data_IF_857714684202
#
_entry.id   IF_857714684202
#
_cell.length_a   1.000
_cell.length_b   1.000
_cell.length_c   1.000
_cell.angle_alpha   90.00
_cell.angle_beta   90.00
_cell.angle_gamma   90.00
#
_symmetry.space_group_name_H-M   'P 1'
#
loop_
_entity.id
_entity.type
_entity.pdbx_description
1 polymer ?
#
# COMPACT_ATOMS: atom_id res chain seq x y z
N UNK A 1 46.70 55.54 6.63
CA UNK A 1 46.89 56.67 7.51
C UNK A 1 46.43 55.80 9.30
N UNK A 2 46.92 55.79 9.89
CA UNK A 2 47.24 55.81 11.29
C UNK A 2 47.11 54.27 11.94
N UNK A 3 48.08 53.54 12.09
CA UNK A 3 48.12 53.25 13.67
C UNK A 3 48.60 53.59 15.07
N UNK A 4 47.85 53.27 15.96
CA UNK A 4 48.31 53.58 17.20
C UNK A 4 47.29 52.48 17.86
N UNK A 5 47.41 51.44 18.78
CA UNK A 5 48.92 50.99 19.98
C UNK A 5 48.52 51.91 20.98
N UNK A 6 48.23 51.17 22.30
CA UNK A 6 48.43 51.33 23.76
C UNK A 6 47.83 49.82 24.47
N UNK A 7 48.76 48.91 24.99
CA UNK A 7 49.84 49.01 25.71
C UNK A 7 49.81 48.62 27.44
N UNK A 8 50.04 47.22 27.46
CA UNK A 8 50.22 46.57 28.80
C UNK A 8 50.50 47.73 30.03
N UNK A 9 50.75 46.68 31.38
CA UNK A 9 51.47 45.84 31.41
C UNK A 9 50.94 44.79 32.64
N UNK A 10 51.28 43.30 32.66
CA UNK A 10 52.55 42.86 33.60
C UNK A 10 51.88 42.70 34.66
N UNK A 11 52.00 41.49 35.70
CA UNK A 11 53.17 41.03 36.05
C UNK A 11 53.05 39.60 36.71
N UNK A 12 53.82 38.48 36.90
CA UNK A 12 54.06 37.12 37.36
C UNK A 12 53.42 36.97 38.61
N UNK A 13 53.34 35.58 39.23
CA UNK A 13 54.29 34.43 39.44
C UNK A 13 53.99 33.23 39.41
N UNK A 14 54.69 32.04 39.54
CA UNK A 14 54.03 30.57 39.57
C UNK A 14 55.02 30.29 41.63
N UNK A 15 55.00 29.08 41.45
CA UNK A 15 54.54 28.28 41.61
C UNK A 15 53.86 26.69 42.80
N UNK A 16 53.14 25.42 42.53
CA UNK A 16 53.34 24.45 43.26
C UNK A 16 52.91 24.24 44.93
N UNK A 17 52.36 23.16 45.59
CA UNK A 17 52.70 21.98 45.45
C UNK A 17 51.22 21.54 46.20
N UNK A 18 50.97 19.80 46.59
CA UNK A 18 49.65 19.31 46.86
C UNK A 18 49.30 18.88 48.17
N UNK A 19 48.16 18.25 48.24
CA UNK A 19 47.75 17.17 49.33
C UNK A 19 46.23 16.68 49.57
N UNK A 20 46.14 15.51 49.06
CA UNK A 20 45.55 14.50 49.60
C UNK A 20 44.35 15.03 50.38
N UNK A 21 43.04 13.95 51.07
CA UNK A 21 41.91 14.03 50.79
C UNK A 21 41.28 13.98 52.31
N UNK A 22 39.88 14.02 51.80
CA UNK A 22 38.61 13.16 52.82
C UNK A 22 37.31 13.78 52.58
N UNK A 23 36.94 12.48 52.57
CA UNK A 23 35.27 12.32 53.44
C UNK A 23 34.01 13.00 52.53
N UNK A 24 33.24 11.56 52.30
CA UNK A 24 31.68 11.95 51.19
C UNK A 24 31.23 12.11 52.19
N UNK A 25 29.95 12.83 51.09
CA UNK A 25 28.40 13.18 51.65
C UNK A 25 27.51 12.18 50.69
N UNK A 26 26.73 11.37 50.80
CA UNK A 26 25.97 10.46 49.66
C UNK A 26 24.39 11.38 49.56
N UNK A 27 24.94 12.23 48.32
CA UNK A 27 23.50 12.72 47.15
C UNK A 27 22.79 11.35 46.86
N UNK A 28 21.90 10.67 47.27
CA UNK A 28 20.89 10.28 46.35
C UNK A 28 20.38 10.91 45.57
N UNK A 29 20.83 9.93 43.92
CA UNK A 29 20.47 10.77 42.69
C UNK A 29 19.23 10.07 42.69
N UNK A 30 18.03 10.38 42.83
CA UNK A 30 16.90 9.72 42.16
C UNK A 30 17.50 9.74 40.47
N UNK A 31 17.40 8.17 40.17
CA UNK A 31 17.26 7.96 38.75
C UNK A 31 15.66 8.17 37.77
N UNK A 32 15.67 9.19 37.85
CA UNK A 32 14.29 9.09 36.57
C UNK A 32 14.70 8.46 36.11
N UNK A 33 13.82 7.50 35.73
CA UNK A 33 13.75 6.14 34.76
C UNK A 33 13.33 6.83 33.91
N UNK A 34 13.53 7.89 32.63
CA UNK A 34 12.43 8.12 31.44
C UNK A 34 12.82 6.99 30.59
N UNK A 35 11.09 6.58 30.85
CA UNK A 35 10.94 5.56 30.17
C UNK A 35 10.99 5.86 28.49
N UNK A 36 11.66 5.06 27.89
CA UNK A 36 11.95 5.07 26.59
C UNK A 36 10.30 5.57 26.01
N UNK A 37 10.35 6.30 24.93
CA UNK A 37 9.56 6.87 24.35
C UNK A 37 8.93 5.45 23.80
N UNK A 38 7.40 5.25 23.60
CA UNK A 38 6.60 4.10 23.45
C UNK A 38 6.99 3.57 21.67
N UNK A 39 7.43 2.68 21.38
CA UNK A 39 8.04 2.19 19.91
C UNK A 39 6.77 2.66 19.90
N UNK A 40 6.32 3.55 18.55
CA UNK A 40 5.26 3.59 17.70
C UNK A 40 4.78 2.58 17.08
N UNK A 41 3.04 2.07 17.79
CA UNK A 41 2.97 1.28 17.04
C UNK A 41 2.92 0.43 15.79
N UNK A 42 3.55 -0.44 15.67
CA UNK A 42 3.56 -0.84 14.11
C UNK A 42 2.33 -0.87 13.55
N UNK A 43 2.47 -0.70 12.22
CA UNK A 43 1.21 -0.29 11.45
C UNK A 43 0.89 -2.29 11.05
N UNK A 44 -0.21 -2.57 10.82
CA UNK A 44 -1.07 -3.64 10.27
C UNK A 44 -2.40 -3.67 9.85
N UNK A 45 -2.85 -4.48 9.30
CA UNK A 45 -4.27 -3.87 8.36
C UNK A 45 -4.44 -5.56 7.54
N UNK A 46 -5.71 -5.37 7.59
CA UNK A 46 -6.31 -7.15 7.19
C UNK A 46 -6.94 -6.97 5.55
N UNK A 47 -6.67 -7.93 4.95
CA UNK A 47 -7.07 -7.70 3.09
C UNK A 47 -7.46 -9.06 2.72
N UNK A 48 -8.40 -9.04 1.83
CA UNK A 48 -8.65 -9.97 0.94
C UNK A 48 -8.97 -9.74 -0.19
N UNK A 49 -8.49 -10.66 -1.23
CA UNK A 49 -9.17 -10.64 -2.98
C UNK A 49 -10.07 -11.58 -3.09
N UNK A 50 -10.91 -10.99 -3.22
CA UNK A 50 -12.09 -12.16 -3.93
C UNK A 50 -11.84 -11.83 -5.32
N UNK A 51 -11.98 -12.90 -5.98
CA UNK A 51 -11.96 -12.94 -7.62
C UNK A 51 -13.57 -12.51 -8.48
N UNK A 52 -14.06 -11.73 -9.13
CA UNK A 52 -15.21 -11.55 -10.06
C UNK A 52 -15.81 -12.26 -10.69
N UNK A 53 -16.64 -12.77 -11.10
CA UNK A 53 -17.29 -13.45 -12.04
C UNK A 53 -18.34 -12.30 -13.06
N UNK A 54 -18.41 -12.55 -14.04
CA UNK A 54 -19.47 -11.67 -14.63
C UNK A 54 -20.43 -12.02 -15.16
N UNK A 55 -21.42 -11.66 -15.11
CA UNK A 55 -23.00 -12.13 -15.48
C UNK A 55 -23.70 -11.69 -17.10
N UNK A 56 -23.59 -12.21 -17.37
CA UNK A 56 -23.94 -11.71 -19.07
C UNK A 56 -25.33 -12.18 -19.58
N UNK A 57 -25.62 -13.31 -18.79
CA UNK A 57 -26.92 -13.93 -19.26
C UNK A 57 -28.63 -12.99 -18.70
N UNK A 58 -28.33 -12.48 -19.59
CA UNK A 58 -29.90 -11.49 -19.42
C UNK A 58 -31.08 -12.20 -19.43
N UNK A 59 -31.14 -13.65 -19.08
CA UNK A 59 -32.04 -14.30 -19.27
C UNK A 59 -32.32 -14.40 -17.68
N UNK A 60 -31.19 -14.40 -16.60
CA UNK A 60 -31.09 -14.27 -15.44
C UNK A 60 -31.17 -12.83 -14.84
N UNK A 61 -31.43 -11.97 -15.33
CA UNK A 61 -30.95 -10.34 -14.98
C UNK A 61 -29.92 -9.73 -15.35
N UNK A 62 -28.66 -10.74 -16.10
CA UNK A 62 -27.33 -10.23 -16.33
C UNK A 62 -27.43 -9.12 -17.52
N UNK A 63 -26.18 -8.29 -17.47
CA UNK A 63 -25.86 -7.09 -18.20
C UNK A 63 -25.08 -7.84 -19.20
N UNK A 64 -25.10 -7.79 -20.70
CA UNK A 64 -24.10 -8.04 -21.55
C UNK A 64 -22.66 -7.28 -21.49
N UNK A 65 -21.31 -7.59 -21.80
CA UNK A 65 -19.71 -7.08 -21.71
C UNK A 65 -20.34 -5.48 -22.34
N UNK A 66 -20.24 -4.79 -21.84
CA UNK A 66 -19.60 -3.34 -22.20
C UNK A 66 -18.50 -3.12 -23.15
N UNK A 67 -18.94 -2.65 -24.00
CA UNK A 67 -17.23 -2.32 -25.52
C UNK A 67 -17.76 -0.82 -25.76
N UNK A 68 -16.33 -0.31 -26.24
CA UNK A 68 -16.11 1.07 -26.65
C UNK A 68 -16.46 1.09 -28.36
N UNK A 69 -16.04 1.82 -29.08
CA UNK A 69 -16.20 2.41 -30.54
C UNK A 69 -15.60 1.44 -31.01
N UNK A 70 -14.38 0.57 -30.82
CA UNK A 70 -13.54 -0.33 -31.61
C UNK A 70 -14.03 -2.15 -31.15
N UNK A 71 -15.25 -2.42 -30.45
CA UNK A 71 -15.41 -3.66 -29.66
C UNK A 71 -14.42 -4.08 -28.88
N UNK A 72 -13.61 -2.83 -28.29
CA UNK A 72 -12.64 -3.58 -26.93
C UNK A 72 -13.32 -3.56 -25.64
N UNK A 73 -13.31 -4.40 -25.02
CA UNK A 73 -14.34 -4.52 -23.39
C UNK A 73 -14.13 -4.21 -23.00
N UNK A 74 -14.73 -3.06 -22.18
CA UNK A 74 -14.80 -2.53 -20.92
C UNK A 74 -15.80 -3.18 -19.90
N UNK A 75 -15.25 -2.70 -18.39
CA UNK A 75 -15.87 -3.61 -17.06
C UNK A 75 -17.64 -3.16 -17.13
N UNK A 76 -17.90 -3.70 -16.40
CA UNK A 76 -19.65 -3.63 -16.25
C UNK A 76 -19.70 -2.17 -15.53
N UNK A 77 -20.92 -1.32 -15.60
CA UNK A 77 -21.43 -0.46 -14.76
C UNK A 77 -22.25 -0.48 -13.74
N UNK A 78 -23.08 -1.93 -13.93
CA UNK A 78 -23.92 -1.92 -13.18
C UNK A 78 -23.97 -3.08 -12.39
N UNK A 79 -24.54 -3.56 -11.54
CA UNK A 79 -23.88 -4.23 -10.23
C UNK A 79 -24.74 -5.92 -10.34
N UNK A 80 -25.72 -5.56 -11.81
CA UNK A 80 -26.22 -6.97 -12.12
C UNK A 80 -25.55 -7.27 -13.53
N UNK A 81 -24.17 -7.06 -13.97
CA UNK A 81 -23.45 -7.28 -14.59
C UNK A 81 -22.50 -8.17 -14.36
N UNK A 82 -22.21 -8.55 -12.60
CA UNK A 82 -21.22 -9.00 -12.07
C UNK A 82 -21.97 -9.98 -11.43
N UNK A 83 -21.17 -11.58 -11.55
CA UNK A 83 -22.01 -12.64 -10.86
C UNK A 83 -21.40 -12.79 -8.87
N UNK A 84 -21.87 -14.25 -8.83
CA UNK A 84 -21.26 -13.84 -7.63
C UNK A 84 -19.32 -13.74 -7.63
N UNK A 85 -19.68 -13.07 -5.95
CA UNK A 85 -17.84 -13.12 -5.75
C UNK A 85 -17.03 -14.17 -5.48
N UNK A 86 -15.81 -14.91 -5.76
CA UNK A 86 -15.03 -16.46 -5.17
C UNK A 86 -13.69 -15.41 -4.10
N UNK A 87 -14.68 -16.08 -3.27
CA UNK A 87 -13.88 -15.80 -1.46
C UNK A 87 -12.65 -16.10 -1.51
N UNK A 88 -11.41 -14.69 -1.34
CA UNK A 88 -10.21 -15.36 -1.13
C UNK A 88 -9.61 -15.52 0.27
N UNK A 89 -8.52 -15.67 0.72
CA UNK A 89 -7.82 -15.80 1.90
C UNK A 89 -7.84 -14.49 2.50
N UNK A 90 -8.14 -14.44 3.64
CA UNK A 90 -8.01 -13.24 4.58
C UNK A 90 -6.07 -13.59 5.19
N UNK A 91 -5.48 -12.24 4.39
CA UNK A 91 -3.99 -12.04 4.57
C UNK A 91 -4.34 -10.55 5.79
N UNK A 92 -2.76 -10.91 6.67
CA UNK A 92 -2.78 -9.70 7.40
C UNK A 92 -1.09 -9.24 6.72
N UNK A 93 -1.32 -8.12 6.67
CA UNK A 93 -0.27 -7.46 6.26
C UNK A 93 -0.05 -6.34 7.64
N UNK A 94 1.33 -6.75 8.14
CA UNK A 94 2.38 -6.29 9.18
C UNK A 94 3.92 -5.51 9.09
N UNK A 95 3.78 -4.71 9.37
CA UNK A 95 5.17 -3.80 9.15
C UNK A 95 6.07 -4.12 8.14
N UNK A 96 5.32 -4.64 6.63
CA UNK A 96 6.30 -4.61 5.62
C UNK A 96 6.17 -6.55 5.15
N UNK A 97 5.81 -6.73 6.32
CA UNK A 97 5.46 -8.20 5.52
C UNK A 97 4.20 -8.97 5.68
N UNK A 98 3.39 -10.34 4.98
CA UNK A 98 2.71 -10.66 4.94
C UNK A 98 2.15 -12.35 5.43
N UNK A 99 1.32 -12.36 6.07
CA UNK A 99 0.46 -13.88 6.60
C UNK A 99 -0.72 -14.02 6.29
N UNK A 100 -0.98 -15.37 6.38
CA UNK A 100 -2.64 -15.74 6.50
C UNK A 100 -2.75 -15.01 8.44
N UNK A 101 -4.23 -14.67 7.83
CA UNK A 101 -4.80 -14.33 9.34
C UNK A 101 -5.85 -15.25 9.99
N UNK A 102 -5.00 -16.15 10.55
CA UNK A 102 -5.79 -17.21 11.06
C UNK A 102 -6.84 -17.00 11.91
N UNK A 103 -8.16 -17.79 11.14
CA UNK A 103 -9.67 -17.67 12.19
C UNK A 103 -10.20 -16.42 11.57
N UNK A 104 -9.60 -15.79 11.09
CA UNK A 104 -10.43 -14.89 9.80
C UNK A 104 -10.86 -15.21 8.61
N UNK A 105 -12.36 -14.90 8.32
CA UNK A 105 -13.00 -15.68 7.05
C UNK A 105 -13.52 -14.04 6.25
N UNK A 106 -13.52 -14.66 4.96
CA UNK A 106 -14.91 -13.78 4.22
C UNK A 106 -16.12 -15.02 4.08
N UNK A 107 -16.99 -14.12 4.67
CA UNK A 107 -18.21 -14.50 4.82
C UNK A 107 -19.65 -13.87 4.47
N UNK A 108 -20.54 -14.30 3.60
CA UNK A 108 -21.70 -13.64 3.56
C UNK A 108 -21.45 -11.49 2.76
N UNK A 109 -20.45 -11.65 2.16
CA UNK A 109 -19.84 -10.78 1.53
C UNK A 109 -18.72 -9.82 2.15
N UNK A 110 -18.80 -10.23 3.78
CA UNK A 110 -17.99 -9.24 4.27
C UNK A 110 -16.64 -9.95 4.89
N UNK A 111 -15.18 -9.62 5.52
CA UNK A 111 -14.81 -9.81 6.19
C UNK A 111 -15.13 -10.14 8.02
N UNK A 112 -14.60 -11.35 8.22
CA UNK A 112 -15.19 -11.97 9.95
C UNK A 112 -13.65 -11.50 10.30
N UNK A 113 -14.10 -11.55 11.93
CA UNK A 113 -13.35 -11.95 12.93
C UNK A 113 -13.54 -13.48 13.34
N UNK A 114 -12.69 -14.16 14.00
CA UNK A 114 -13.04 -15.27 14.63
C UNK A 114 -14.30 -15.66 15.43
N UNK A 115 -14.66 -14.88 16.10
CA UNK A 115 -15.56 -14.87 16.88
C UNK A 115 -17.47 -14.89 16.29
N UNK A 116 -16.90 -14.13 14.71
CA UNK A 116 -17.92 -14.06 13.60
C UNK A 116 -18.60 -12.49 13.69
N UNK A 117 -17.88 -11.53 14.33
CA UNK A 117 -17.93 -10.30 13.97
C UNK A 117 -17.63 -9.85 12.76
N UNK A 118 -18.12 -8.22 12.39
CA UNK A 118 -18.15 -7.96 10.71
C UNK A 118 -16.95 -7.46 10.97
N UNK A 119 -15.86 -7.07 10.23
CA UNK A 119 -14.51 -6.33 10.21
C UNK A 119 -15.00 -4.99 9.57
N UNK A 120 -14.04 -4.19 10.50
CA UNK A 120 -14.46 -2.77 9.70
C UNK A 120 -14.02 -2.76 9.14
N UNK A 121 -14.50 -2.06 7.53
CA UNK A 121 -13.67 -1.96 6.53
C UNK A 121 -13.09 -0.46 6.28
N UNK A 122 -12.00 -0.61 5.81
CA UNK A 122 -10.69 0.51 5.54
C UNK A 122 -11.13 1.23 4.38
N UNK A 123 -11.02 0.45 3.50
CA UNK A 123 -11.03 0.70 2.21
C UNK A 123 -11.60 -0.42 1.11
N UNK A 124 -11.96 -0.76 0.26
CA UNK A 124 -12.06 -0.88 -1.40
C UNK A 124 -12.13 -0.61 -2.68
N UNK A 125 -11.44 -1.41 -3.62
CA UNK A 125 -11.00 -1.35 -4.56
C UNK A 125 -12.12 -2.19 -5.74
N UNK A 126 -12.51 -2.32 -6.49
CA UNK A 126 -13.02 -3.10 -7.63
C UNK A 126 -11.84 -3.08 -8.96
N UNK A 127 -11.52 -3.96 -9.30
CA UNK A 127 -10.03 -3.57 -10.42
C UNK A 127 -10.10 -5.02 -11.41
N UNK A 128 -10.34 -4.33 -12.84
CA UNK A 128 -9.88 -5.40 -13.92
C UNK A 128 -8.65 -5.36 -14.43
N UNK A 129 -8.06 -6.51 -14.86
CA UNK A 129 -7.07 -6.41 -16.27
C UNK A 129 -8.00 -6.32 -17.47
N UNK A 130 -8.13 -5.68 -18.41
CA UNK A 130 -9.49 -5.20 -19.31
C UNK A 130 -8.82 -5.85 -20.69
N UNK A 131 -7.72 -5.47 -21.21
CA UNK A 131 -6.81 -5.77 -22.47
C UNK A 131 -5.83 -5.11 -22.64
N UNK A 132 -5.13 -5.30 -23.46
CA UNK A 132 -3.80 -4.73 -23.42
C UNK A 132 -3.62 -3.52 -24.66
N UNK A 133 -5.28 -2.49 -24.26
CA UNK A 133 -5.03 -1.30 -24.69
C UNK A 133 -5.51 -0.04 -23.40
N UNK A 134 -6.40 -1.27 -22.81
CA UNK A 134 -7.02 -0.29 -21.12
C UNK A 134 -6.34 -0.15 -20.49
N UNK A 135 -5.56 -2.52 -20.04
CA UNK A 135 -4.92 -2.81 -18.86
C UNK A 135 -5.38 -2.73 -17.63
N UNK A 136 -4.59 -1.77 -16.73
CA UNK A 136 -5.66 -1.49 -15.31
C UNK A 136 -6.67 -0.65 -15.49
N UNK A 137 -8.28 -1.06 -15.35
CA UNK A 137 -8.79 -0.34 -14.92
C UNK A 137 -9.23 -0.49 -13.35
N UNK A 138 -9.93 0.47 -12.60
CA UNK A 138 -10.13 0.15 -11.19
C UNK A 138 -11.66 1.58 -10.74
N UNK A 139 -12.42 0.61 -10.04
CA UNK A 139 -13.68 1.39 -9.35
C UNK A 139 -13.36 1.54 -7.78
N UNK A 140 -14.06 3.09 -7.38
CA UNK A 140 -13.96 2.92 -5.64
C UNK A 140 -14.62 2.11 -5.56
N UNK A 141 -14.38 1.45 -4.55
CA UNK A 141 -15.18 0.50 -3.38
C UNK A 141 -15.59 -0.88 -3.87
N UNK A 142 -16.52 -1.56 -3.75
CA UNK A 142 -17.18 -3.03 -4.29
C UNK A 142 -18.18 -2.56 -5.54
N UNK A 143 -17.87 -2.59 -6.93
CA UNK A 143 -18.62 -2.08 -7.83
C UNK A 143 -19.71 -3.13 -8.08
N UNK A 144 -19.65 -4.57 -7.43
CA UNK A 144 -20.36 -5.75 -7.26
C UNK A 144 -22.03 -5.81 -7.05
N UNK A 145 -21.87 -4.77 -6.24
CA UNK A 145 -22.69 -4.51 -4.95
C UNK A 145 -23.30 -2.83 -5.70
N UNK A 146 -23.18 -2.58 -6.49
CA UNK A 146 -23.43 -0.80 -6.73
C UNK A 146 -23.85 -0.35 -8.19
N UNK A 147 -24.43 0.79 -8.90
CA UNK A 147 -24.44 0.72 -9.63
C UNK A 147 -23.17 2.18 -10.07
N UNK A 148 -22.86 2.53 -11.37
CA UNK A 148 -21.64 3.01 -11.30
C UNK A 148 -22.29 4.08 -12.13
N UNK A 149 -22.50 5.53 -11.63
CA UNK A 149 -22.71 6.84 -12.48
C UNK A 149 -21.60 7.68 -12.88
N UNK A 150 -21.75 7.61 -14.34
CA UNK A 150 -20.51 8.27 -14.64
C UNK A 150 -20.52 9.84 -14.55
N UNK A 151 -21.77 10.61 -14.12
CA UNK A 151 -22.08 11.55 -14.18
C UNK A 151 -21.34 12.17 -12.56
N UNK A 152 -20.83 11.38 -11.76
CA UNK A 152 -20.75 10.99 -10.17
C UNK A 152 -18.90 11.07 -10.49
N UNK A 153 -17.93 11.79 -10.43
CA UNK A 153 -16.82 11.23 -10.41
C UNK A 153 -15.84 10.68 -9.55
N UNK A 154 -16.17 10.42 -8.66
CA UNK A 154 -16.37 9.21 -7.61
C UNK A 154 -16.64 7.88 -8.15
N UNK A 155 -17.58 7.75 -9.04
CA UNK A 155 -18.67 6.91 -9.15
C UNK A 155 -18.56 6.80 -10.76
N UNK A 156 -17.20 5.88 -11.34
CA UNK A 156 -16.81 5.60 -12.34
C UNK A 156 -15.54 4.98 -12.64
N UNK A 157 -14.97 4.20 -13.87
CA UNK A 157 -13.98 3.45 -14.22
C UNK A 157 -13.10 4.42 -14.10
N UNK A 158 -11.86 4.18 -13.89
CA UNK A 158 -10.57 4.53 -13.89
C UNK A 158 -9.64 4.01 -14.22
N UNK A 159 -8.39 4.65 -15.16
CA UNK A 159 -7.34 4.27 -15.58
C UNK A 159 -6.81 4.29 -14.23
N UNK A 160 -5.66 3.55 -13.55
CA UNK A 160 -4.49 3.50 -12.64
C UNK A 160 -3.67 4.79 -13.26
N UNK A 161 -3.31 5.79 -11.95
CA UNK A 161 -2.76 6.77 -11.84
C UNK A 161 -1.40 7.29 -10.90
N UNK A 162 -0.49 8.03 -10.71
CA UNK A 162 0.72 8.38 -10.19
C UNK A 162 1.16 9.01 -9.55
N UNK A 163 0.80 9.59 -8.28
CA UNK A 163 1.33 10.96 -7.85
C UNK A 163 2.96 10.75 -7.66
N UNK A 164 3.75 11.79 -7.63
CA UNK A 164 5.41 11.58 -7.30
C UNK A 164 5.75 12.43 -6.51
N UNK A 165 6.82 11.95 -5.89
CA UNK A 165 7.46 12.55 -4.64
C UNK A 165 9.05 11.92 -4.67
N UNK A 166 9.62 12.49 -5.04
CA UNK A 166 11.46 12.39 -5.71
C UNK A 166 11.12 11.27 -6.51
N UNK A 167 11.55 10.44 -5.54
CA UNK A 167 11.70 9.07 -6.54
C UNK A 167 10.19 7.51 -5.95
N UNK A 168 9.50 7.91 -5.44
CA UNK A 168 8.57 7.31 -5.17
C UNK A 168 7.38 8.05 -6.08
N UNK A 169 6.40 6.92 -6.20
CA UNK A 169 5.29 6.87 -6.70
C UNK A 169 4.11 6.55 -6.36
N UNK A 170 3.02 7.06 -5.76
CA UNK A 170 2.00 6.79 -5.37
C UNK A 170 0.69 6.84 -6.06
N UNK A 171 0.56 4.89 -6.08
CA UNK A 171 -0.27 4.59 -7.15
C UNK A 171 -2.18 4.99 -6.50
N UNK A 172 -2.97 5.47 -7.56
CA UNK A 172 -4.25 6.40 -7.24
C UNK A 172 -5.03 5.98 -8.81
N UNK A 173 -6.32 6.47 -8.33
CA UNK A 173 -6.69 6.61 -9.77
C UNK A 173 -7.15 8.61 -9.96
N UNK A 174 -6.61 9.38 -9.38
CA UNK A 174 -6.11 10.42 -9.61
C UNK A 174 -5.24 11.18 -9.98
N UNK A 175 -4.44 10.97 -10.52
CA UNK A 175 -3.16 11.42 -10.78
C UNK A 175 -2.45 11.61 -12.18
N UNK A 176 -1.32 11.79 -12.74
CA UNK A 176 -0.53 11.57 -13.72
C UNK A 176 -0.78 10.24 -14.50
N UNK A 177 -0.58 9.81 -15.63
CA UNK A 177 -0.42 8.41 -16.41
C UNK A 177 0.71 7.96 -15.89
N UNK A 178 1.75 8.42 -15.70
CA UNK A 178 2.82 7.67 -15.75
C UNK A 178 3.83 7.20 -14.25
N UNK A 179 4.76 6.85 -14.34
CA UNK A 179 5.82 6.30 -13.32
C UNK A 179 6.49 7.58 -13.23
N UNK A 180 7.01 7.74 -12.29
CA UNK A 180 8.09 8.88 -11.55
C UNK A 180 9.40 8.59 -12.22
N UNK A 181 9.86 7.05 -12.46
CA UNK A 181 10.80 6.42 -13.01
C UNK A 181 10.80 5.24 -13.99
N UNK A 182 11.78 5.26 -14.69
CA UNK A 182 11.90 3.87 -15.55
C UNK A 182 12.54 2.73 -15.22
N UNK A 183 13.07 2.61 -14.33
CA UNK A 183 13.80 0.68 -14.18
C UNK A 183 13.86 0.38 -12.76
N UNK A 184 12.79 -0.70 -12.62
CA UNK A 184 12.77 -1.47 -11.32
C UNK A 184 12.10 -2.93 -12.05
N UNK A 185 12.90 -4.23 -11.46
CA UNK A 185 12.05 -5.04 -11.75
C UNK A 185 10.63 -5.46 -11.23
N UNK A 186 10.17 -4.69 -10.21
CA UNK A 186 8.47 -4.72 -9.84
C UNK A 186 7.87 -4.41 -11.28
N UNK A 187 8.32 -3.39 -11.57
CA UNK A 187 7.51 -2.43 -12.95
C UNK A 187 7.26 -3.66 -13.72
N UNK A 188 7.84 -4.43 -14.63
CA UNK A 188 7.55 -5.29 -14.82
C UNK A 188 7.24 -6.52 -14.35
N UNK A 189 6.92 -7.06 -13.50
CA UNK A 189 6.26 -8.06 -12.35
C UNK A 189 4.86 -8.03 -12.12
N UNK A 190 4.23 -6.55 -11.47
CA UNK A 190 3.36 -5.67 -11.63
C UNK A 190 2.89 -5.36 -13.04
N UNK A 191 3.26 -5.64 -13.73
CA UNK A 191 1.92 -5.63 -15.20
C UNK A 191 2.14 -4.40 -15.51
N UNK A 192 2.90 -3.01 -14.87
CA UNK A 192 3.05 -1.67 -15.24
C UNK A 192 3.95 -1.10 -15.97
N UNK A 193 4.50 -2.13 -16.95
CA UNK A 193 5.45 -1.64 -18.22
C UNK A 193 5.02 -0.16 -19.05
N UNK A 194 3.32 -0.52 -19.08
CA UNK A 194 3.14 0.77 -19.86
C UNK A 194 2.76 2.05 -19.16
N UNK A 195 3.31 2.17 -17.73
CA UNK A 195 3.13 3.22 -17.27
C UNK A 195 4.73 4.04 -16.75
N UNK A 196 5.25 2.91 -17.47
CA UNK A 196 6.64 3.39 -17.19
C UNK A 196 6.88 4.81 -18.27
N UNK A 197 7.82 5.97 -17.29
CA UNK A 197 8.39 6.64 -17.61
C UNK A 197 9.11 6.47 -18.97
N UNK A 198 8.76 7.02 -19.70
CA UNK A 198 9.85 6.87 -21.62
C UNK A 198 10.58 8.45 -21.91
N UNK A 199 11.03 8.95 -20.57
CA UNK A 199 12.12 9.88 -20.68
C UNK A 199 13.09 9.50 -20.61
N UNK A 200 14.28 9.53 -21.07
CA UNK A 200 15.41 8.89 -21.55
C UNK A 200 16.23 9.84 -19.87
N UNK A 201 16.10 10.20 -19.31
CA UNK A 201 16.71 11.03 -18.57
C UNK A 201 16.10 11.19 -16.96
N UNK A 202 14.56 10.28 -16.86
CA UNK A 202 14.20 9.56 -15.72
C UNK A 202 14.55 9.05 -14.82
N UNK A 203 14.77 9.72 -13.61
CA UNK A 203 15.19 9.13 -12.65
C UNK A 203 14.84 7.45 -12.36
N UNK A 204 15.68 6.51 -11.51
CA UNK A 204 14.94 5.31 -11.53
C UNK A 204 14.35 5.00 -10.50
N UNK A 205 12.89 4.16 -10.25
CA UNK A 205 12.14 3.92 -9.79
C UNK A 205 12.23 4.08 -8.65
N UNK A 206 12.41 4.35 -7.36
CA UNK A 206 12.57 4.15 -6.08
C UNK A 206 11.44 3.29 -5.16
N UNK A 207 10.07 3.11 -5.76
CA UNK A 207 9.37 2.00 -5.28
C UNK A 207 7.90 2.81 -5.76
N UNK A 208 6.83 1.99 -4.79
CA UNK A 208 5.52 2.01 -4.92
C UNK A 208 5.24 2.46 -3.47
N UNK A 209 4.11 3.08 -3.63
CA UNK A 209 3.31 3.37 -2.10
C UNK A 209 1.38 4.21 -2.78
N UNK A 210 1.07 4.58 -1.99
CA UNK A 210 -0.76 5.26 -2.35
C UNK A 210 -1.52 4.17 -2.13
N UNK A 211 -2.65 4.39 -2.37
CA UNK A 211 -4.08 3.45 -1.94
C UNK A 211 -3.52 2.18 -2.05
N UNK A 212 -4.08 1.32 -0.80
CA UNK A 212 -3.36 -0.12 -0.32
C UNK A 212 -4.34 -0.83 -1.41
N UNK A 213 -5.66 -0.45 -1.48
CA UNK A 213 -6.41 -1.70 -2.08
C UNK A 213 -6.19 -1.83 -3.66
N UNK A 214 -5.46 -0.53 -4.56
CA UNK A 214 -4.81 -0.91 -5.48
C UNK A 214 -3.76 -1.63 -5.84
N UNK A 215 -3.00 -0.90 -4.86
CA UNK A 215 -1.29 -1.61 -4.59
C UNK A 215 -1.61 -3.35 -4.35
N UNK A 216 -2.36 -3.65 -3.23
CA UNK A 216 -2.68 -5.11 -3.31
C UNK A 216 -3.09 -5.60 -4.78
N UNK A 217 -4.27 -5.06 -5.13
CA UNK A 217 -4.47 -5.45 -6.53
C UNK A 217 -3.45 -5.98 -7.52
N UNK A 218 -2.90 -5.26 -7.70
CA UNK A 218 -1.26 -4.67 -8.68
C UNK A 218 -0.34 -6.46 -8.56
N UNK A 219 -0.52 -6.60 -6.73
CA UNK A 219 0.43 -7.80 -6.53
C UNK A 219 -0.35 -9.05 -6.90
N UNK A 220 -1.76 -9.28 -7.18
CA UNK A 220 -2.88 -9.98 -7.14
C UNK A 220 -2.92 -10.44 -8.78
N UNK A 221 -2.44 -9.32 -9.44
CA UNK A 221 -2.41 -9.37 -11.11
C UNK A 221 -1.03 -10.26 -11.12
N UNK A 222 0.03 -10.22 -10.17
CA UNK A 222 1.30 -10.40 -10.56
C UNK A 222 1.23 -12.17 -10.72
N UNK A 223 0.33 -12.87 -10.20
CA UNK A 223 0.39 -14.55 -10.01
C UNK A 223 -1.51 -14.68 -10.83
N UNK A 224 -1.53 -15.80 -10.76
CA UNK A 224 -2.73 -16.55 -10.66
C UNK A 224 -4.02 -16.65 -9.15
N UNK A 225 -5.33 -15.99 -9.54
CA UNK A 225 -5.71 -16.37 -8.68
C UNK A 225 -5.48 -17.24 -7.13
N UNK A 226 -5.31 -18.68 -7.71
CA UNK A 226 -5.03 -19.78 -6.80
C UNK A 226 -3.78 -19.74 -6.25
N UNK A 227 -2.86 -19.03 -6.82
CA UNK A 227 -1.37 -19.36 -6.73
C UNK A 227 -0.78 -17.63 -5.52
N UNK A 228 -1.64 -17.29 -5.08
CA UNK A 228 -1.94 -15.73 -4.71
C UNK A 228 -1.34 -16.49 -2.93
N UNK A 229 -1.56 -17.36 -2.81
CA UNK A 229 -1.45 -17.60 -0.75
C UNK A 229 -0.07 -18.15 -1.03
N UNK A 230 0.20 -18.93 -2.19
CA UNK A 230 1.89 -19.54 -2.28
C UNK A 230 3.13 -18.14 -2.55
N UNK A 231 2.21 -16.95 -3.61
CA UNK A 231 3.15 -15.95 -3.67
C UNK A 231 3.44 -15.40 -2.54
N UNK A 232 2.74 -14.82 -1.92
CA UNK A 232 2.73 -13.86 -0.54
C UNK A 232 3.49 -14.72 1.20
N UNK A 233 2.93 -16.01 1.46
CA UNK A 233 2.88 -16.36 2.42
C UNK A 233 4.01 -17.24 2.42
N UNK A 234 4.32 -18.18 1.39
CA UNK A 234 5.02 -19.65 1.11
C UNK A 234 6.48 -18.68 0.32
N UNK A 235 6.77 -18.20 -0.92
CA UNK A 235 7.81 -17.52 -1.77
C UNK A 235 8.29 -16.36 -1.12
N UNK A 236 7.27 -15.44 -0.09
CA UNK A 236 7.14 -14.13 0.63
C UNK A 236 7.97 -13.41 -0.37
N UNK A 237 6.97 -13.29 -1.49
CA UNK A 237 7.49 -12.18 -2.62
C UNK A 237 7.10 -10.58 -1.93
N UNK A 238 6.42 -10.38 -1.35
CA UNK A 238 5.78 -8.96 -0.61
C UNK A 238 6.72 -9.33 0.76
N UNK A 239 8.01 -8.46 1.36
CA UNK A 239 7.91 -9.02 2.71
C UNK A 239 9.27 -7.55 2.62
N UNK A 240 9.64 -7.30 4.00
CA UNK A 240 10.22 -6.11 4.33
C UNK A 240 9.99 -4.76 3.62
N UNK A 241 8.88 -3.95 3.18
CA UNK A 241 8.41 -3.02 2.19
C UNK A 241 9.70 -3.27 0.80
N UNK A 242 9.33 -4.67 0.32
CA UNK A 242 9.97 -4.69 -0.76
C UNK A 242 9.62 -5.90 -1.61
N UNK A 243 9.32 -6.01 -2.92
CA UNK A 243 8.85 -6.64 -4.26
C UNK A 243 9.95 -7.45 -4.34
N UNK A 244 10.33 -9.17 -3.84
CA UNK A 244 11.05 -10.15 -4.72
C UNK A 244 11.03 -10.81 -5.83
N UNK A 245 9.58 -10.85 -6.09
CA UNK A 245 9.08 -11.33 -7.16
C UNK A 245 8.74 -13.08 -7.14
N UNK A 246 8.50 -13.27 -8.31
CA UNK A 246 8.34 -15.06 -7.82
C UNK A 246 7.93 -15.82 -9.06
N UNK A 247 7.98 -16.97 -9.44
CA UNK A 247 7.94 -17.64 -10.55
C UNK A 247 6.81 -17.79 -11.22
N UNK A 248 5.65 -17.77 -10.23
CA UNK A 248 4.15 -18.32 -11.04
C UNK A 248 3.91 -17.29 -12.22
N UNK A 249 3.29 -18.21 -13.16
CA UNK A 249 2.69 -17.50 -14.02
C UNK A 249 1.70 -15.74 -13.84
N UNK A 250 2.08 -15.14 -14.20
CA UNK A 250 0.92 -13.49 -13.86
C UNK A 250 0.06 -14.10 -14.64
N UNK A 251 -1.59 -13.79 -13.55
CA UNK A 251 -2.84 -14.51 -13.72
C UNK A 251 -3.54 -12.73 -14.69
N UNK A 252 -3.08 -12.27 -15.57
CA UNK A 252 -3.68 -10.84 -16.36
C UNK A 252 -3.89 -11.55 -17.46
N UNK A 253 -5.39 -12.08 -17.47
CA UNK A 253 -6.38 -11.98 -18.52
C UNK A 253 -6.99 -11.07 -18.62
N UNK A 254 -7.60 -11.05 -20.22
CA UNK A 254 -8.53 -10.49 -20.87
C UNK A 254 -9.96 -10.54 -19.32
N UNK A 255 -10.89 -9.47 -18.99
CA UNK A 255 -11.63 -9.63 -18.13
C UNK A 255 -11.77 -10.06 -16.58
N UNK A 256 -10.31 -10.00 -16.33
CA UNK A 256 -10.12 -10.86 -14.91
C UNK A 256 -10.65 -9.23 -13.94
N UNK A 257 -11.49 -9.75 -13.33
CA UNK A 257 -11.88 -8.65 -12.33
C UNK A 257 -11.46 -9.21 -10.58
N UNK A 258 -11.31 -8.10 -9.79
CA UNK A 258 -11.38 -8.52 -8.52
C UNK A 258 -11.77 -7.40 -7.54
N UNK A 259 -12.37 -8.05 -6.72
CA UNK A 259 -12.53 -6.70 -5.52
C UNK A 259 -11.29 -7.20 -4.52
N UNK A 260 -10.69 -6.25 -4.09
CA UNK A 260 -9.71 -5.96 -3.15
C UNK A 260 -10.33 -5.46 -1.88
N UNK A 261 -9.93 -5.69 -0.81
CA UNK A 261 -11.07 -4.92 0.57
C UNK A 261 -9.68 -5.12 1.68
N UNK A 262 -9.56 -4.00 1.94
CA UNK A 262 -9.22 -3.57 3.20
C UNK A 262 -9.71 -3.08 4.39
N UNK A 263 -9.04 -4.00 5.77
CA UNK A 263 -9.93 -4.00 6.58
C UNK A 263 -8.92 -3.08 8.06
N UNK A 264 -9.86 -2.59 8.58
CA UNK A 264 -8.19 -2.28 10.27
C UNK A 264 -8.38 -3.55 10.90
N UNK A 265 -7.23 -4.02 11.37
CA UNK A 265 -6.64 -4.81 12.14
C UNK A 265 -7.14 -5.13 13.67
N UNK A 266 -8.29 -5.63 13.91
CA UNK A 266 -8.82 -5.85 15.29
C UNK A 266 -7.95 -6.07 16.51
N UNK A 267 -6.81 -7.43 16.16
CA UNK A 267 -5.61 -7.40 17.02
C UNK A 267 -4.56 -6.22 17.27
N UNK A 268 -4.81 -5.42 16.59
CA UNK A 268 -3.82 -3.92 16.76
C UNK A 268 -4.64 -2.75 16.46
N UNK A 269 -5.60 -2.33 17.31
CA UNK A 269 -6.46 -1.30 16.90
C UNK A 269 -5.31 -0.17 17.24
N UNK A 270 -4.37 0.25 17.17
CA UNK A 270 -3.48 1.38 18.03
C UNK A 270 -3.15 1.79 16.51
N UNK A 271 -2.30 0.45 15.98
CA UNK A 271 -1.60 0.84 14.72
C UNK A 271 -2.44 0.43 13.23
N UNK A 272 -3.79 0.18 13.43
CA UNK A 272 -4.73 0.33 12.56
C UNK A 272 -5.71 1.26 12.62
N UNK A 273 -5.87 2.46 13.00
CA UNK A 273 -6.58 3.58 12.57
C UNK A 273 -6.85 4.16 11.78
N UNK A 274 -7.40 5.29 11.01
CA UNK A 274 -7.82 5.10 9.72
C UNK A 274 -6.77 6.49 9.54
N UNK A 275 -6.37 6.89 10.53
CA UNK A 275 -5.05 7.67 10.26
C UNK A 275 -3.68 7.07 9.81
N UNK A 276 -3.43 5.41 10.79
CA UNK A 276 -2.22 5.08 10.70
C UNK A 276 -2.25 4.38 9.04
N UNK A 277 -3.40 4.15 8.46
CA UNK A 277 -3.24 3.46 7.22
C UNK A 277 -3.64 4.45 6.29
N UNK A 278 -3.82 5.83 6.41
CA UNK A 278 -3.92 6.83 5.81
C UNK A 278 -2.54 7.35 5.69
N UNK A 279 -1.95 7.34 6.72
CA UNK A 279 -0.24 7.80 6.35
C UNK A 279 0.57 6.80 6.68
N UNK A 280 0.14 6.20 6.00
CA UNK A 280 1.02 4.33 5.29
C UNK A 280 0.65 4.50 3.87
N UNK A 281 -0.59 5.04 3.70
CA UNK A 281 -0.70 5.26 1.98
C UNK A 281 0.02 6.72 1.82
N UNK A 282 -0.01 7.92 1.88
CA UNK A 282 0.24 9.23 1.61
C UNK A 282 1.65 9.89 2.56
N UNK A 283 2.20 9.40 3.00
CA UNK A 283 3.05 9.95 4.12
C UNK A 283 4.04 9.42 4.57
N UNK A 284 3.93 8.10 4.06
CA UNK A 284 5.27 7.19 4.89
C UNK A 284 5.80 7.07 3.18
N UNK A 285 7.70 6.09 3.45
CA UNK A 285 7.99 5.84 2.05
C UNK A 285 7.48 4.60 1.53
N UNK A 286 8.35 3.90 0.83
CA UNK A 286 7.91 3.14 -0.14
C UNK A 286 7.19 1.92 0.65
N UNK A 287 6.10 1.45 0.19
CA UNK A 287 5.40 0.33 0.50
C UNK A 287 5.94 -0.88 -0.65
N UNK A 288 6.12 -0.94 -1.35
CA UNK A 288 6.77 -1.74 -2.37
C UNK A 288 7.81 -1.34 -2.93
N UNK A 289 9.66 -1.69 -2.71
CA UNK A 289 10.60 -1.04 -3.37
C UNK A 289 11.52 -2.41 -4.30
#
# INVERSE_FOLDING_TARGET
MVKQKLSRPSRSSQPSNPSKPSKGSSSSTHVVTQALPDPSPYTSFLFVVNGVTLNEDTQDGGIPPRTDHFGRWLPPAFAAGFGAQTPGTVFRWSNGDISTAAGYAWDEGYGRTPNGDTLEIYKATTMFWCNPFYHFMVASGDATTRNLDSSVPEDTWYAINFHHDEDLSRVDYVANQDLVGNGRDFIADLGLNVYRNTDQDAPRSGGLAGNLAILIGLVAFSCKRRDLNEVLVRDRAWRGYRWHGHNHSNGRTDTRGMVVSVYRDPDNPDGSTEEALDRLEWNSGYLLK
#
